data_IF_863673818452
#
_entry.id   IF_863673818452
#
_cell.length_a   1.000
_cell.length_b   1.000
_cell.length_c   1.000
_cell.angle_alpha   90.00
_cell.angle_beta   90.00
_cell.angle_gamma   90.00
#
_symmetry.space_group_name_H-M   'P 1'
#
loop_
_entity.id
_entity.type
_entity.pdbx_description
1 polymer ?
#
# COMPACT_ATOMS: atom_id res chain seq x y z
N UNK A 1 -16.63 -0.13 -10.43
CA UNK A 1 -17.62 1.03 -9.94
C UNK A 1 -16.73 2.35 -10.67
N UNK A 2 -15.40 2.77 -9.97
CA UNK A 2 -14.64 3.64 -10.74
C UNK A 2 -14.52 3.77 -11.99
N UNK A 3 -13.94 3.14 -12.93
CA UNK A 3 -14.14 3.57 -14.32
C UNK A 3 -15.05 4.35 -15.12
N UNK A 4 -16.49 3.43 -14.77
CA UNK A 4 -17.73 3.83 -15.41
C UNK A 4 -18.14 4.85 -14.84
N UNK A 5 -17.59 5.46 -13.74
CA UNK A 5 -18.21 6.43 -12.72
C UNK A 5 -17.47 7.58 -13.31
N UNK A 6 -16.13 7.70 -13.68
CA UNK A 6 -15.26 8.47 -14.34
C UNK A 6 -15.88 8.61 -15.89
N UNK A 7 -16.14 7.74 -16.55
CA UNK A 7 -16.60 7.69 -18.08
C UNK A 7 -17.89 8.33 -17.97
N UNK A 8 -18.91 8.00 -17.21
CA UNK A 8 -20.17 8.69 -16.91
C UNK A 8 -20.04 10.17 -16.63
N UNK A 9 -19.79 10.61 -15.71
CA UNK A 9 -19.10 12.08 -15.67
C UNK A 9 -18.87 12.92 -17.04
N UNK A 10 -17.88 12.33 -17.69
CA UNK A 10 -17.37 12.93 -19.39
C UNK A 10 -18.41 12.85 -20.29
N UNK A 11 -19.30 11.60 -20.19
CA UNK A 11 -20.36 11.37 -20.90
C UNK A 11 -21.29 12.75 -20.65
N UNK A 12 -21.74 12.79 -19.25
CA UNK A 12 -23.01 13.41 -19.38
C UNK A 12 -22.42 14.96 -19.78
N UNK A 13 -21.33 15.59 -19.09
CA UNK A 13 -20.84 16.57 -19.65
C UNK A 13 -20.39 16.51 -20.97
N UNK A 14 -20.03 15.75 -22.11
CA UNK A 14 -19.62 16.34 -23.19
C UNK A 14 -21.00 15.79 -24.41
N UNK A 15 -21.82 15.04 -24.19
CA UNK A 15 -22.83 14.14 -24.81
C UNK A 15 -24.18 14.77 -24.77
N UNK A 16 -24.28 14.97 -23.27
CA UNK A 16 -25.42 15.28 -22.59
C UNK A 16 -25.83 16.54 -22.32
N UNK A 17 -24.63 17.25 -22.10
CA UNK A 17 -24.99 18.51 -21.80
C UNK A 17 -25.20 18.82 -20.30
N UNK A 18 -24.87 18.14 -19.02
CA UNK A 18 -25.05 18.13 -18.32
C UNK A 18 -23.99 18.08 -16.89
N UNK A 19 -23.11 18.97 -16.69
CA UNK A 19 -21.99 19.17 -15.71
C UNK A 19 -22.69 18.84 -14.07
N UNK A 20 -21.91 17.38 -13.96
CA UNK A 20 -21.75 17.56 -12.45
C UNK A 20 -21.35 18.26 -11.57
N UNK A 21 -21.45 18.30 -10.31
CA UNK A 21 -20.53 19.15 -9.29
C UNK A 21 -19.06 18.46 -8.92
N UNK A 22 -19.03 17.05 -8.99
CA UNK A 22 -18.59 15.89 -8.81
C UNK A 22 -18.63 14.57 -8.72
N UNK A 23 -17.78 13.79 -8.66
CA UNK A 23 -18.21 12.35 -8.10
C UNK A 23 -17.56 11.79 -7.20
N UNK A 24 -18.17 10.98 -6.08
CA UNK A 24 -17.38 10.20 -4.70
C UNK A 24 -17.62 8.79 -5.36
N UNK A 25 -16.17 8.27 -4.86
CA UNK A 25 -15.53 7.46 -5.14
C UNK A 25 -15.49 6.06 -4.40
N UNK A 26 -16.19 4.98 -3.49
CA UNK A 26 -15.89 4.36 -2.46
C UNK A 26 -15.00 3.37 -3.31
N UNK A 27 -13.84 3.29 -2.14
CA UNK A 27 -13.03 1.68 -2.43
C UNK A 27 -13.41 1.35 -4.09
N UNK A 28 -12.53 2.26 -4.99
CA UNK A 28 -12.55 1.74 -6.41
C UNK A 28 -11.51 1.52 -6.86
N UNK A 29 -11.33 0.05 -7.95
CA UNK A 29 -10.14 -0.20 -7.79
C UNK A 29 -9.44 0.78 -9.53
N UNK A 30 -8.63 1.62 -9.00
CA UNK A 30 -8.13 2.09 -10.11
C UNK A 30 -6.60 1.86 -10.99
N UNK A 31 -6.02 1.01 -9.80
CA UNK A 31 -4.91 0.15 -10.27
C UNK A 31 -5.11 -1.12 -10.40
N UNK A 32 -5.10 -2.23 -11.01
CA UNK A 32 -5.37 -3.68 -10.63
C UNK A 32 -4.31 -4.00 -10.35
N UNK A 33 -2.79 -4.13 -10.81
CA UNK A 33 -1.74 -4.31 -10.36
C UNK A 33 -1.71 -4.36 -9.13
N UNK A 34 -2.45 -3.01 -8.48
CA UNK A 34 -2.22 -3.24 -6.62
C UNK A 34 -2.82 -4.22 -6.01
N UNK A 35 -4.23 -4.78 -6.69
CA UNK A 35 -5.17 -5.66 -6.17
C UNK A 35 -4.90 -6.94 -6.53
N UNK A 36 -4.14 -6.88 -7.43
CA UNK A 36 -3.52 -8.28 -7.81
C UNK A 36 -2.23 -8.28 -8.72
N UNK A 37 -0.91 -8.08 -7.75
CA UNK A 37 0.54 -8.04 -8.12
C UNK A 37 0.55 -9.37 -9.09
N UNK A 38 1.74 -9.02 -9.91
CA UNK A 38 2.83 -10.53 -10.60
C UNK A 38 4.03 -9.85 -9.47
N UNK A 39 4.95 -10.90 -9.65
CA UNK A 39 6.14 -11.52 -9.24
C UNK A 39 7.12 -10.51 -8.99
N UNK A 40 6.78 -9.27 -9.99
CA UNK A 40 7.77 -8.13 -10.50
C UNK A 40 7.19 -6.63 -9.77
N UNK A 41 6.17 -7.26 -9.72
CA UNK A 41 5.31 -5.45 -8.49
C UNK A 41 5.97 -5.12 -7.16
N UNK A 42 6.92 -4.99 -6.96
CA UNK A 42 7.53 -4.62 -5.74
C UNK A 42 7.23 -3.63 -5.03
N UNK A 43 6.28 -2.47 -5.60
CA UNK A 43 5.49 -1.83 -5.14
C UNK A 43 4.83 -2.22 -4.08
N UNK A 44 3.84 -3.30 -4.78
CA UNK A 44 2.79 -3.92 -3.68
C UNK A 44 3.01 -4.16 -2.71
N UNK A 45 4.72 -4.89 -2.37
CA UNK A 45 4.97 -5.14 -1.00
C UNK A 45 5.33 -4.05 -0.08
N UNK A 46 5.49 -2.86 -0.70
CA UNK A 46 5.38 -1.37 0.13
C UNK A 46 4.65 -1.34 0.62
N UNK A 47 3.13 -1.49 0.16
CA UNK A 47 1.98 -0.77 0.13
C UNK A 47 1.69 -2.16 1.10
N UNK A 48 2.06 -3.29 1.34
CA UNK A 48 1.35 -4.22 2.46
C UNK A 48 2.22 -4.17 3.64
N UNK A 49 3.34 -3.73 3.77
CA UNK A 49 4.01 -3.83 5.37
C UNK A 49 3.51 -3.10 6.14
N UNK A 50 2.84 -2.04 6.20
CA UNK A 50 2.12 -0.89 7.18
C UNK A 50 1.28 -1.87 7.34
N UNK A 51 0.23 -2.41 6.50
CA UNK A 51 -1.09 -3.34 7.10
C UNK A 51 -0.35 -4.75 7.74
N UNK A 52 0.95 -5.13 7.74
CA UNK A 52 1.23 -6.41 8.26
C UNK A 52 1.79 -5.47 10.12
N UNK A 53 2.51 -4.44 10.08
CA UNK A 53 2.82 -3.55 11.27
C UNK A 53 1.88 -3.25 12.12
N UNK A 54 0.96 -2.66 11.18
CA UNK A 54 -0.29 -2.65 12.25
C UNK A 54 -1.37 -3.49 12.73
N UNK A 55 -1.12 -4.85 12.22
CA UNK A 55 -1.54 -5.55 12.78
C UNK A 55 -1.17 -6.27 13.82
N UNK A 56 0.23 -6.41 13.65
CA UNK A 56 1.21 -6.35 15.50
C UNK A 56 1.32 -5.26 16.21
N UNK A 57 1.17 -4.63 15.74
CA UNK A 57 1.43 -3.29 16.71
C UNK A 57 0.08 -2.97 17.53
N UNK A 58 -0.88 -2.99 16.94
CA UNK A 58 -2.71 -3.53 17.37
C UNK A 58 -2.71 -4.36 18.28
N UNK A 59 -2.40 -5.59 18.11
CA UNK A 59 -1.43 -7.37 18.72
C UNK A 59 -1.06 -6.52 20.25
N UNK A 60 -0.07 -5.70 20.03
CA UNK A 60 0.95 -5.43 21.43
C UNK A 60 -0.37 -4.07 22.01
N UNK A 61 -1.25 -3.56 21.66
CA UNK A 61 -2.06 -3.04 22.58
C UNK A 61 -1.76 -1.57 22.05
N UNK A 62 -1.05 -1.25 21.13
CA UNK A 62 -0.63 0.04 20.58
C UNK A 62 -1.94 0.85 19.58
N UNK A 63 -2.62 2.15 19.82
CA UNK A 63 -3.42 2.84 19.26
C UNK A 63 -3.47 4.30 19.42
N UNK A 64 -4.66 4.55 18.78
CA UNK A 64 -4.72 6.06 18.91
C UNK A 64 -3.63 7.12 18.02
N UNK A 65 -3.06 7.80 19.19
CA UNK A 65 -2.16 8.59 17.95
C UNK A 65 -0.54 8.28 17.72
N UNK A 66 -0.49 7.56 19.49
CA UNK A 66 1.17 6.40 19.20
C UNK A 66 0.75 5.52 18.07
N UNK A 67 -0.41 4.76 17.60
CA UNK A 67 0.00 3.94 16.53
C UNK A 67 0.26 4.82 15.04
N UNK A 68 -0.59 6.23 15.21
CA UNK A 68 -0.25 6.75 13.80
C UNK A 68 1.22 7.64 13.84
N UNK A 69 1.79 7.69 14.74
CA UNK A 69 3.39 7.93 14.70
C UNK A 69 4.03 7.01 14.25
N UNK A 70 3.85 5.60 14.72
CA UNK A 70 4.65 4.50 14.96
C UNK A 70 4.51 3.96 13.33
N UNK A 71 2.99 4.08 12.37
CA UNK A 71 3.04 4.06 11.33
C UNK A 71 3.54 4.57 10.24
N UNK A 72 3.57 6.13 10.50
CA UNK A 72 4.32 7.03 9.74
C UNK A 72 5.79 6.60 9.57
N UNK A 73 6.31 6.46 10.50
CA UNK A 73 7.59 5.40 10.54
C UNK A 73 7.68 4.30 9.65
N UNK A 74 7.07 3.27 9.53
CA UNK A 74 6.55 2.04 9.26
C UNK A 74 6.60 2.73 7.27
N UNK A 75 5.73 3.45 6.83
CA UNK A 75 5.43 4.01 5.45
C UNK A 75 6.84 4.51 5.27
N UNK A 76 7.65 5.45 5.72
CA UNK A 76 9.02 5.85 5.54
C UNK A 76 9.83 4.74 5.20
N UNK A 77 10.15 4.11 5.86
CA UNK A 77 10.65 2.84 5.60
C UNK A 77 10.10 2.04 4.41
N UNK A 78 9.13 2.14 4.55
CA UNK A 78 8.49 0.81 3.51
C UNK A 78 8.91 1.52 1.92
N UNK A 79 8.18 2.53 1.53
CA UNK A 79 7.99 3.83 0.37
C UNK A 79 9.84 4.19 0.00
N UNK A 80 10.44 4.06 1.22
CA UNK A 80 11.96 4.19 1.31
C UNK A 80 13.57 3.10 1.04
N UNK A 81 13.68 3.23 2.45
CA UNK A 81 15.04 1.82 2.35
C UNK A 81 14.48 0.40 1.75
N UNK A 82 13.09 0.29 2.11
CA UNK A 82 12.37 -1.53 1.63
C UNK A 82 12.63 -1.27 0.39
N UNK A 83 11.38 -0.70 -0.49
CA UNK A 83 11.53 -0.65 -1.85
C UNK A 83 12.89 -0.20 -2.42
N UNK A 84 13.25 0.19 -1.95
CA UNK A 84 15.38 0.15 -2.56
C UNK A 84 15.94 -0.98 -2.68
N UNK A 85 15.67 -1.56 -1.46
CA UNK A 85 16.11 -2.81 -1.16
C UNK A 85 15.51 -4.13 -2.03
N UNK A 86 14.15 -3.94 -2.27
CA UNK A 86 13.17 -5.04 -3.42
C UNK A 86 14.33 -4.78 -4.79
N UNK A 87 14.40 -3.53 -5.14
CA UNK A 87 14.59 -2.99 -6.24
C UNK A 87 16.06 -3.45 -6.61
N UNK A 88 17.09 -3.94 -5.23
CA UNK A 88 18.36 -4.79 -5.60
C UNK A 88 18.98 -6.20 -5.67
N UNK A 89 17.19 -6.59 -5.82
CA UNK A 89 16.96 -7.97 -6.27
C UNK A 89 17.18 -9.06 -5.02
N UNK A 90 16.67 -10.16 -5.16
CA UNK A 90 16.42 -11.18 -4.29
C UNK A 90 17.08 -11.88 -3.17
N UNK A 91 18.44 -11.35 -3.29
CA UNK A 91 19.54 -12.34 -2.63
C UNK A 91 20.16 -11.02 -1.92
N UNK A 92 20.43 -9.44 -2.41
CA UNK A 92 20.83 -8.14 -1.63
C UNK A 92 19.72 -7.55 -1.30
N UNK A 93 18.90 -7.95 -1.59
CA UNK A 93 17.66 -7.01 -0.95
C UNK A 93 17.13 -7.60 0.37
N UNK A 94 16.86 -8.73 0.40
CA UNK A 94 16.66 -9.88 1.09
C UNK A 94 17.92 -10.18 2.47
N UNK A 95 19.08 -9.71 2.30
CA UNK A 95 19.81 -9.00 3.23
C UNK A 95 19.73 -7.90 3.65
N UNK A 96 19.49 -6.86 3.06
CA UNK A 96 19.12 -5.55 3.15
C UNK A 96 17.91 -5.33 4.25
N UNK A 97 16.86 -6.16 4.23
CA UNK A 97 15.13 -5.93 4.36
C UNK A 97 14.87 -7.06 5.52
N UNK A 98 15.36 -8.18 5.12
CA UNK A 98 14.69 -8.86 6.22
C UNK A 98 14.67 -9.15 7.52
N UNK A 99 15.66 -8.44 8.33
CA UNK A 99 15.62 -8.10 9.56
C UNK A 99 14.91 -7.01 9.87
N UNK A 100 14.54 -6.24 9.17
CA UNK A 100 13.80 -4.98 9.71
C UNK A 100 12.78 -5.58 9.19
N UNK A 101 12.07 -6.52 8.07
CA UNK A 101 10.73 -6.47 7.70
C UNK A 101 10.63 -7.50 8.99
N UNK A 102 11.06 -8.51 9.60
CA UNK A 102 10.86 -9.43 11.01
C UNK A 102 10.46 -8.50 11.75
N UNK A 103 11.18 -7.52 11.95
CA UNK A 103 10.83 -6.59 13.50
C UNK A 103 9.69 -6.23 13.38
N UNK A 104 9.27 -5.38 12.00
CA UNK A 104 8.01 -4.85 12.00
C UNK A 104 6.81 -6.06 11.93
N UNK A 105 6.85 -6.58 10.97
CA UNK A 105 5.85 -7.54 10.86
C UNK A 105 6.01 -8.56 12.06
N UNK A 106 6.64 -8.63 13.08
CA UNK A 106 6.56 -9.71 14.06
C UNK A 106 6.70 -10.80 13.57
N UNK A 107 7.45 -11.21 12.67
CA UNK A 107 7.28 -12.91 12.16
C UNK A 107 8.74 -13.06 12.56
N UNK A 108 9.27 -14.34 12.57
CA UNK A 108 11.03 -15.12 12.63
C UNK A 108 11.24 -14.63 11.38
N UNK A 109 12.83 -14.71 11.40
CA UNK A 109 13.35 -14.12 10.55
C UNK A 109 13.42 -15.51 9.11
N UNK A 110 13.11 -16.85 9.43
CA UNK A 110 13.19 -18.11 8.08
C UNK A 110 11.52 -17.67 7.56
N UNK A 111 10.98 -16.89 8.14
CA UNK A 111 9.53 -16.49 7.26
C UNK A 111 9.31 -15.33 6.50
N UNK A 112 10.39 -14.40 6.42
CA UNK A 112 10.62 -13.38 5.81
C UNK A 112 11.68 -12.90 5.09
#
# INVERSE_FOLDING_TARGET
GGFRAALLARTLQEDVGLSPSGIVLISPALEFMLVRPDQFDQLHWALELPSLAATRLKGDGVSGDALRDRLAEVEHYALGDYLTALNSGLEQGGKLASGRVSELAGLPLDLV
#
